data_IF_635831983199
#
_entry.id   IF_635831983199
#
_cell.length_a   1.000
_cell.length_b   1.000
_cell.length_c   1.000
_cell.angle_alpha   90.00
_cell.angle_beta   90.00
_cell.angle_gamma   90.00
#
_symmetry.space_group_name_H-M   'P 1'
#
loop_
_entity.id
_entity.type
_entity.pdbx_description
1 polymer ?
#
# COMPACT_ATOMS: atom_id res chain seq x y z
N UNK A 1 -22.25 -20.39 -73.10
CA UNK A 1 -23.78 -19.24 -73.06
C UNK A 1 -23.17 -18.32 -72.06
N UNK A 2 -23.51 -17.27 -72.55
CA UNK A 2 -23.07 -16.10 -71.70
C UNK A 2 -24.56 -15.88 -70.51
N UNK A 3 -24.63 -15.29 -69.17
CA UNK A 3 -25.23 -14.16 -69.28
C UNK A 3 -24.53 -13.44 -67.83
N UNK A 4 -24.12 -12.19 -68.03
CA UNK A 4 -23.99 -11.80 -66.71
C UNK A 4 -24.64 -10.69 -66.51
N UNK A 5 -25.21 -10.22 -65.06
CA UNK A 5 -26.01 -9.18 -64.49
C UNK A 5 -25.29 -8.79 -63.58
N UNK A 6 -25.28 -7.54 -63.28
CA UNK A 6 -24.34 -6.69 -62.71
C UNK A 6 -25.19 -6.16 -61.07
N UNK A 7 -23.71 -6.41 -60.19
CA UNK A 7 -23.80 -4.88 -58.91
C UNK A 7 -25.11 -4.49 -58.62
N UNK A 8 -25.26 -4.61 -57.29
CA UNK A 8 -25.85 -3.27 -56.91
C UNK A 8 -25.14 -2.80 -55.45
N UNK A 9 -24.53 -1.76 -54.84
CA UNK A 9 -23.93 -1.48 -54.29
C UNK A 9 -24.72 -0.43 -53.24
N UNK A 10 -25.12 -0.82 -52.20
CA UNK A 10 -25.68 0.65 -51.00
C UNK A 10 -24.76 1.09 -49.86
N UNK A 11 -24.28 2.25 -50.13
CA UNK A 11 -23.83 2.98 -49.40
C UNK A 11 -24.59 3.86 -48.28
N UNK A 12 -24.86 4.19 -48.06
CA UNK A 12 -25.46 4.83 -46.67
C UNK A 12 -24.60 5.60 -45.66
N UNK A 13 -24.10 6.74 -46.14
CA UNK A 13 -23.48 8.04 -45.81
C UNK A 13 -24.46 8.58 -45.59
N UNK A 14 -24.94 9.13 -44.15
CA UNK A 14 -25.37 10.25 -43.42
C UNK A 14 -24.98 11.06 -42.68
N UNK A 15 -24.39 12.06 -42.37
CA UNK A 15 -24.85 13.22 -41.52
C UNK A 15 -24.16 13.32 -39.92
N UNK A 16 -22.43 13.67 -40.25
CA UNK A 16 -21.80 14.38 -39.20
C UNK A 16 -23.26 15.31 -38.21
N UNK A 17 -23.36 15.42 -37.29
CA UNK A 17 -23.93 16.75 -35.98
C UNK A 17 -23.16 16.62 -35.02
N UNK A 18 -22.39 17.50 -34.72
CA UNK A 18 -21.62 18.21 -33.65
C UNK A 18 -21.66 19.58 -33.26
N UNK A 19 -21.55 20.35 -32.26
CA UNK A 19 -22.47 20.55 -30.96
C UNK A 19 -23.19 21.49 -30.68
N UNK A 20 -24.39 21.16 -30.42
CA UNK A 20 -25.27 22.40 -29.34
C UNK A 20 -24.52 23.10 -28.19
N UNK A 21 -23.60 23.82 -28.05
CA UNK A 21 -23.16 24.50 -26.97
C UNK A 21 -24.85 25.05 -26.01
N UNK A 22 -24.39 24.74 -25.06
CA UNK A 22 -25.62 25.31 -24.36
C UNK A 22 -25.19 26.27 -22.98
N UNK A 23 -25.13 27.50 -23.10
CA UNK A 23 -24.55 28.36 -22.16
C UNK A 23 -25.30 28.35 -20.60
N UNK A 24 -24.60 27.55 -19.81
CA UNK A 24 -25.17 28.24 -18.52
C UNK A 24 -24.68 29.23 -17.44
N UNK A 25 -25.59 30.28 -17.28
CA UNK A 25 -25.52 31.63 -16.78
C UNK A 25 -24.22 31.43 -15.38
N UNK A 26 -23.11 31.69 -15.09
CA UNK A 26 -22.18 31.92 -13.96
C UNK A 26 -23.15 33.13 -13.00
N UNK A 27 -23.64 32.58 -11.77
CA UNK A 27 -23.90 33.36 -10.91
C UNK A 27 -22.52 33.55 -10.10
N UNK A 28 -22.33 35.07 -9.87
CA UNK A 28 -21.73 35.75 -9.07
C UNK A 28 -21.59 35.62 -7.82
N UNK A 29 -20.75 34.73 -7.12
CA UNK A 29 -20.94 34.79 -5.41
C UNK A 29 -19.71 35.38 -5.20
N UNK A 30 -19.94 36.79 -4.64
CA UNK A 30 -18.96 37.76 -3.90
C UNK A 30 -18.63 36.63 -2.48
N UNK A 31 -17.60 36.38 -1.94
CA UNK A 31 -17.10 36.27 -0.64
C UNK A 31 -16.57 37.25 -0.41
N UNK A 32 -16.99 38.45 0.53
CA UNK A 32 -16.49 39.25 1.20
C UNK A 32 -16.07 38.33 2.34
N UNK A 33 -14.19 38.80 2.91
CA UNK A 33 -14.00 38.17 4.08
C UNK A 33 -14.02 39.10 4.93
N UNK A 34 -14.94 38.57 6.03
CA UNK A 34 -15.47 39.06 7.24
C UNK A 34 -14.21 38.72 8.33
N UNK A 35 -13.36 39.91 8.84
CA UNK A 35 -12.42 39.87 9.49
C UNK A 35 -12.87 40.15 10.69
N UNK A 36 -13.32 39.23 12.15
CA UNK A 36 -14.03 39.40 13.09
C UNK A 36 -12.30 38.99 13.99
N UNK A 37 -11.98 40.46 15.20
CA UNK A 37 -10.72 40.67 15.55
C UNK A 37 -11.12 39.78 17.02
N UNK A 38 -9.78 39.08 17.10
CA UNK A 38 -9.00 38.47 18.59
C UNK A 38 -9.51 39.42 19.98
N UNK A 39 -10.43 38.42 20.38
CA UNK A 39 -10.00 39.31 21.70
C UNK A 39 -8.60 38.72 22.93
N UNK A 40 -7.98 39.76 22.85
CA UNK A 40 -6.62 39.66 23.87
C UNK A 40 -6.75 39.55 25.35
N UNK A 41 -7.06 38.54 25.99
CA UNK A 41 -7.01 38.67 26.92
C UNK A 41 -5.60 38.35 28.06
N UNK A 42 -5.14 38.99 28.44
CA UNK A 42 -4.03 38.99 29.42
C UNK A 42 -4.55 38.50 30.49
N UNK A 43 -3.58 37.98 31.70
CA UNK A 43 -2.88 37.80 32.46
C UNK A 43 -3.47 36.33 33.14
N UNK A 44 -2.45 35.67 33.72
CA UNK A 44 -1.23 36.41 34.79
C UNK A 44 -0.33 34.82 35.07
N UNK A 45 0.87 35.60 35.60
CA UNK A 45 2.13 34.76 35.58
C UNK A 45 1.77 33.88 37.32
N UNK A 46 2.51 32.98 36.74
CA UNK A 46 2.13 32.00 38.08
C UNK A 46 3.33 31.28 38.32
N UNK A 47 4.28 31.62 38.75
CA UNK A 47 6.03 30.89 38.80
C UNK A 47 5.36 29.65 39.96
N UNK A 48 5.72 28.50 39.85
CA UNK A 48 5.91 27.42 40.16
C UNK A 48 7.11 27.07 39.88
N UNK A 49 8.19 27.41 40.73
CA UNK A 49 9.36 26.93 40.95
C UNK A 49 9.56 25.31 41.30
N UNK A 50 9.68 24.31 40.87
CA UNK A 50 10.25 22.85 41.13
C UNK A 50 11.44 22.59 41.41
N UNK A 51 12.83 22.56 42.37
CA UNK A 51 13.80 22.61 42.32
C UNK A 51 14.26 21.37 41.35
N UNK A 52 15.35 21.97 40.36
CA UNK A 52 16.48 21.17 39.90
C UNK A 52 17.47 20.23 40.92
N UNK A 53 17.16 19.32 40.91
CA UNK A 53 18.17 18.54 41.75
C UNK A 53 19.36 18.13 40.66
N UNK A 54 20.36 18.63 40.40
CA UNK A 54 21.52 18.77 39.92
C UNK A 54 22.77 18.17 40.96
N UNK A 55 23.10 16.65 40.48
CA UNK A 55 24.17 15.46 40.48
C UNK A 55 23.57 14.48 41.54
N UNK A 56 23.06 13.30 40.86
CA UNK A 56 24.21 12.08 41.21
C UNK A 56 24.17 11.00 40.05
N UNK A 57 25.75 11.07 39.71
CA UNK A 57 25.80 10.37 38.24
C UNK A 57 25.86 8.78 39.00
N UNK A 58 26.53 8.11 38.00
CA UNK A 58 27.08 6.20 37.47
C UNK A 58 25.74 5.64 38.00
N UNK A 59 25.22 4.74 36.83
CA UNK A 59 24.45 3.57 36.68
C UNK A 59 24.13 3.53 35.44
N UNK A 60 25.35 2.85 34.92
CA UNK A 60 25.48 1.85 33.58
C UNK A 60 24.13 1.12 33.37
N UNK A 61 22.64 1.60 32.57
CA UNK A 61 21.68 1.20 32.38
C UNK A 61 21.62 1.27 30.61
N UNK A 62 22.41 0.58 30.57
CA UNK A 62 22.43 -0.68 28.97
C UNK A 62 21.04 -0.94 28.98
N UNK A 63 20.18 -0.62 28.24
CA UNK A 63 19.11 -1.28 27.36
C UNK A 63 19.31 -2.28 26.63
N UNK A 64 19.77 -3.54 27.62
CA UNK A 64 19.96 -4.32 26.69
C UNK A 64 19.05 -5.25 26.15
N UNK A 65 18.24 -4.67 24.84
CA UNK A 65 17.58 -5.57 23.88
C UNK A 65 18.57 -6.55 23.52
N UNK A 66 18.73 -7.35 23.39
CA UNK A 66 19.58 -8.44 22.89
C UNK A 66 19.74 -8.26 21.29
N UNK A 67 20.70 -8.41 20.96
CA UNK A 67 21.08 -8.62 19.44
C UNK A 67 20.35 -9.65 19.14
N UNK A 68 20.18 -9.52 17.48
CA UNK A 68 19.26 -10.44 17.46
C UNK A 68 20.01 -12.25 17.28
N UNK A 69 19.55 -12.96 18.17
CA UNK A 69 20.54 -14.23 18.18
C UNK A 69 20.73 -14.68 16.87
N UNK A 70 21.94 -15.51 16.25
CA UNK A 70 22.32 -15.65 15.14
C UNK A 70 21.25 -16.94 14.47
N UNK A 71 20.41 -17.29 15.44
CA UNK A 71 19.85 -18.61 14.95
C UNK A 71 18.13 -18.11 15.18
N UNK A 72 17.79 -16.59 15.68
CA UNK A 72 16.71 -16.22 15.46
C UNK A 72 16.71 -15.24 13.76
N UNK A 73 17.39 -14.71 13.55
CA UNK A 73 18.09 -14.07 12.29
C UNK A 73 18.02 -15.27 11.25
N UNK A 74 18.08 -16.40 10.96
CA UNK A 74 18.14 -17.46 10.23
C UNK A 74 16.96 -17.87 10.34
N UNK A 75 16.01 -17.82 11.16
CA UNK A 75 14.43 -18.72 11.22
C UNK A 75 13.52 -17.54 10.43
N UNK A 76 14.49 -16.04 10.59
CA UNK A 76 13.41 -14.36 10.03
C UNK A 76 13.81 -14.50 8.62
N UNK A 77 15.30 -15.00 8.34
CA UNK A 77 15.45 -15.05 6.84
C UNK A 77 15.04 -16.26 5.97
N UNK A 78 14.81 -17.45 6.37
CA UNK A 78 14.20 -18.98 5.92
C UNK A 78 12.88 -17.90 5.28
N UNK A 79 12.40 -18.96 4.37
CA UNK A 79 11.22 -19.12 3.63
C UNK A 79 10.01 -19.33 4.41
N UNK A 80 8.60 -18.55 3.36
CA UNK A 80 7.76 -18.94 4.05
C UNK A 80 7.24 -20.42 3.71
N UNK A 81 7.33 -21.19 4.72
CA UNK A 81 6.65 -22.33 4.77
C UNK A 81 5.38 -23.02 4.29
N UNK A 82 4.78 -21.76 4.97
CA UNK A 82 3.12 -22.04 4.83
C UNK A 82 2.80 -22.36 3.73
N UNK A 83 1.46 -23.10 3.70
CA UNK A 83 0.75 -23.31 2.37
C UNK A 83 -0.60 -23.25 2.42
N UNK A 84 -1.19 -22.05 1.10
CA UNK A 84 -2.19 -21.63 0.73
C UNK A 84 -2.81 -23.10 0.78
N UNK A 85 -4.20 -22.58 0.88
CA UNK A 85 -5.56 -23.16 0.58
C UNK A 85 -5.71 -23.93 -0.52
N UNK A 86 -6.16 -24.74 -0.75
CA UNK A 86 -5.95 -25.86 -1.97
C UNK A 86 -6.82 -25.45 -2.93
N UNK A 87 -5.49 -25.19 -4.25
CA UNK A 87 -5.97 -24.47 -5.65
C UNK A 87 -5.07 -23.18 -5.57
N UNK A 88 -5.22 -22.66 -4.51
CA UNK A 88 -4.83 -21.41 -4.36
C UNK A 88 -3.19 -21.14 -4.40
N UNK A 89 -2.74 -19.97 -4.44
CA UNK A 89 -1.23 -19.51 -4.71
C UNK A 89 -1.42 -18.35 -3.41
N UNK A 90 -0.20 -17.85 -2.88
CA UNK A 90 0.54 -17.06 -2.39
C UNK A 90 1.08 -15.93 -3.38
N UNK A 91 1.14 -14.74 -3.06
CA UNK A 91 1.74 -13.40 -3.49
C UNK A 91 2.14 -12.61 -2.16
N UNK A 92 3.02 -11.78 -1.97
CA UNK A 92 3.59 -10.53 -0.78
C UNK A 92 4.12 -9.68 -1.51
N UNK A 93 3.90 -8.30 -1.27
CA UNK A 93 3.82 -7.53 -1.62
C UNK A 93 3.95 -6.06 -0.82
N UNK A 94 4.88 -5.70 -0.55
CA UNK A 94 5.27 -4.26 0.18
C UNK A 94 5.24 -2.97 -0.52
N UNK A 95 4.37 -1.81 -0.48
CA UNK A 95 4.04 -1.03 -0.58
C UNK A 95 3.57 0.25 0.37
N UNK A 96 4.33 0.68 1.07
CA UNK A 96 4.01 1.30 2.43
C UNK A 96 3.43 0.48 3.70
N UNK A 97 2.61 1.60 4.44
CA UNK A 97 1.56 1.62 5.05
C UNK A 97 0.73 0.16 4.52
N UNK A 98 0.97 -0.69 5.56
CA UNK A 98 -0.12 -1.67 4.59
C UNK A 98 -1.62 -1.77 5.05
N UNK A 99 -2.16 -1.20 5.36
CA UNK A 99 -3.56 -0.39 5.97
C UNK A 99 -4.23 -0.26 4.05
N UNK A 100 -3.88 0.65 3.63
CA UNK A 100 -4.40 0.80 2.18
C UNK A 100 -3.83 -0.08 1.06
N UNK A 101 -2.65 -0.67 1.42
CA UNK A 101 -2.69 -1.90 -0.17
C UNK A 101 -3.31 -3.20 0.56
N UNK A 102 -3.92 -3.52 1.89
CA UNK A 102 -4.32 -4.51 2.42
C UNK A 102 -5.57 -4.61 1.81
N UNK A 103 -6.07 -3.32 2.14
CA UNK A 103 -7.94 -2.52 1.46
C UNK A 103 -7.54 -2.77 -0.10
N UNK A 104 -6.48 -2.18 -0.95
CA UNK A 104 -6.28 -3.00 -2.52
C UNK A 104 -6.69 -4.22 -3.32
N UNK A 105 -5.66 -4.97 -2.43
CA UNK A 105 -5.94 -6.52 -2.50
C UNK A 105 -7.44 -7.29 -2.44
N UNK A 106 -7.99 -6.29 -1.25
CA UNK A 106 -9.40 -7.52 -0.91
C UNK A 106 -10.15 -7.07 -1.55
N UNK A 107 -10.25 -5.90 -2.52
CA UNK A 107 -11.25 -5.52 -3.38
C UNK A 107 -11.01 -5.98 -5.26
N UNK A 108 -9.57 -7.13 -5.11
CA UNK A 108 -9.72 -7.57 -6.28
C UNK A 108 -10.53 -9.13 -6.22
N UNK A 109 -11.52 -9.34 -7.50
CA UNK A 109 -12.08 -10.78 -7.97
C UNK A 109 -11.07 -11.74 -8.26
N UNK A 110 -11.36 -12.65 -7.55
CA UNK A 110 -10.37 -14.02 -7.52
C UNK A 110 -9.11 -14.02 -6.39
N UNK A 111 -9.08 -12.70 -5.47
CA UNK A 111 -8.37 -12.82 -3.95
C UNK A 111 -9.31 -13.21 -3.17
N UNK A 112 -8.86 -14.05 -2.58
CA UNK A 112 -9.51 -14.76 -1.45
C UNK A 112 -9.26 -14.69 0.30
N UNK A 113 -7.95 -14.64 0.11
CA UNK A 113 -7.41 -13.71 1.21
C UNK A 113 -6.35 -12.92 1.61
N UNK A 114 -6.48 -11.99 2.40
CA UNK A 114 -5.63 -10.71 2.38
C UNK A 114 -5.15 -11.25 4.17
N UNK A 115 -3.70 -10.59 4.01
CA UNK A 115 -3.16 -10.57 5.63
C UNK A 115 -1.86 -9.58 5.81
N UNK A 116 -2.42 -8.63 6.87
CA UNK A 116 -1.16 -7.88 6.95
C UNK A 116 0.20 -8.71 7.86
N UNK A 117 1.27 -8.24 7.98
CA UNK A 117 2.20 -8.58 8.32
C UNK A 117 3.82 -8.51 8.42
N UNK A 118 4.50 -8.69 8.93
CA UNK A 118 6.09 -8.62 8.55
C UNK A 118 6.92 -9.08 7.63
N UNK A 119 7.98 -9.01 7.31
CA UNK A 119 8.72 -10.04 6.30
C UNK A 119 10.14 -9.63 6.02
N UNK A 120 11.51 -10.14 5.56
CA UNK A 120 12.55 -9.84 4.94
C UNK A 120 13.36 -9.23 5.75
N UNK A 121 13.20 -9.35 7.20
CA UNK A 121 13.65 -8.57 8.48
C UNK A 121 14.69 -9.91 9.16
N UNK A 122 15.21 -9.58 10.15
CA UNK A 122 16.33 -10.51 10.63
C UNK A 122 16.16 -10.90 12.22
N UNK A 123 14.68 -10.16 12.58
CA UNK A 123 13.91 -10.73 13.93
C UNK A 123 13.13 -11.73 13.78
N UNK A 124 13.42 -12.81 14.80
CA UNK A 124 11.99 -13.81 15.18
C UNK A 124 10.85 -13.57 15.37
N UNK A 125 9.71 -13.53 15.31
CA UNK A 125 8.38 -13.15 16.20
C UNK A 125 8.99 -11.29 16.08
N UNK A 126 8.59 -10.91 15.13
CA UNK A 126 8.85 -9.14 15.57
C UNK A 126 7.01 -8.76 16.13
N UNK A 127 7.41 -7.62 16.95
CA UNK A 127 6.05 -6.73 17.63
C UNK A 127 6.02 -5.83 16.18
N UNK A 128 4.69 -5.33 16.24
CA UNK A 128 5.02 -3.80 15.57
C UNK A 128 5.91 -2.90 16.49
N UNK A 129 5.94 -2.89 17.47
CA UNK A 129 6.69 -1.60 18.12
C UNK A 129 8.00 -2.09 17.72
N UNK A 130 8.79 -3.50 17.92
CA UNK A 130 10.02 -3.44 17.53
C UNK A 130 10.18 -3.38 15.67
N UNK A 131 9.22 -3.05 14.90
CA UNK A 131 9.55 -2.95 13.52
C UNK A 131 9.27 -1.04 13.64
N UNK A 132 8.35 -1.01 14.59
CA UNK A 132 8.31 0.81 14.18
C UNK A 132 9.72 1.21 14.71
N UNK A 133 10.76 0.51 15.25
CA UNK A 133 12.20 0.99 15.46
C UNK A 133 12.99 1.07 14.58
N UNK A 134 12.19 0.44 13.25
CA UNK A 134 13.51 0.43 12.11
C UNK A 134 14.76 -0.03 11.65
N UNK A 135 14.68 -1.10 12.92
CA UNK A 135 16.18 -2.05 13.58
C UNK A 135 15.85 -3.17 13.03
N UNK A 136 14.76 -4.09 12.66
CA UNK A 136 15.22 -5.53 12.52
C UNK A 136 14.78 -5.06 11.01
N UNK A 137 14.83 -4.17 10.05
CA UNK A 137 14.73 -4.38 8.44
C UNK A 137 14.01 -5.09 8.14
N UNK A 138 12.45 -5.49 8.91
CA UNK A 138 11.27 -5.70 8.47
C UNK A 138 10.51 -5.06 7.04
N UNK A 139 10.13 -5.11 6.56
CA UNK A 139 8.81 -4.56 5.49
C UNK A 139 7.61 -4.72 6.24
N UNK A 140 7.03 -4.00 6.40
CA UNK A 140 5.43 -4.24 6.13
C UNK A 140 4.90 -4.61 4.86
N UNK A 141 3.99 -5.84 4.42
CA UNK A 141 3.60 -6.51 3.69
C UNK A 141 2.12 -7.08 4.29
N UNK A 142 1.52 -7.21 2.06
CA UNK A 142 0.47 -8.22 2.42
C UNK A 142 0.73 -9.48 1.33
N UNK A 143 -0.02 -10.17 2.29
CA UNK A 143 0.29 -11.51 2.33
C UNK A 143 -0.62 -11.91 1.04
N UNK A 144 -0.80 -12.58 0.11
CA UNK A 144 -2.21 -12.64 -0.80
C UNK A 144 -2.60 -13.82 -0.88
N UNK A 145 -4.04 -14.83 -0.40
CA UNK A 145 -3.99 -15.90 -1.07
C UNK A 145 -4.84 -15.11 -2.18
N UNK A 146 -4.69 -15.91 -3.74
CA UNK A 146 -5.80 -15.66 -4.69
C UNK A 146 -5.84 -17.35 -5.48
N UNK A 147 -7.14 -17.38 -6.58
CA UNK A 147 -7.49 -18.74 -7.47
C UNK A 147 -6.82 -17.56 -8.43
N UNK A 148 -5.90 -18.55 -9.13
CA UNK A 148 -5.08 -18.44 -10.14
C UNK A 148 -5.88 -18.68 -12.04
N UNK A 149 -7.26 -19.31 -11.60
CA UNK A 149 -8.48 -19.44 -12.61
C UNK A 149 -8.77 -18.51 -12.36
N UNK A 150 -9.42 -17.57 -11.42
CA UNK A 150 -10.01 -16.38 -11.74
C UNK A 150 -9.03 -14.94 -11.59
N UNK A 151 -7.72 -15.02 -10.78
CA UNK A 151 -6.93 -13.97 -10.88
C UNK A 151 -5.84 -14.36 -11.18
N UNK A 152 -4.86 -13.30 -12.29
CA UNK A 152 -3.75 -13.54 -12.57
C UNK A 152 -2.49 -12.93 -12.16
N UNK A 153 -1.54 -12.71 -12.02
CA UNK A 153 -0.36 -12.91 -10.86
C UNK A 153 0.08 -11.14 -12.06
N UNK A 154 -0.38 -11.01 -12.80
CA UNK A 154 -0.39 -9.92 -13.73
C UNK A 154 -1.07 -8.74 -13.06
N UNK A 155 -2.51 -9.41 -12.81
CA UNK A 155 -3.76 -8.39 -12.13
C UNK A 155 -2.93 -8.03 -11.22
N UNK A 156 -2.57 -8.56 -10.05
CA UNK A 156 -2.08 -8.34 -8.58
C UNK A 156 -1.34 -7.04 -9.06
N UNK A 157 -0.07 -7.52 -9.71
CA UNK A 157 0.83 -6.70 -10.03
C UNK A 157 0.53 -5.21 -10.73
N UNK A 158 -0.96 -4.73 -11.69
CA UNK A 158 -0.93 -3.92 -12.07
C UNK A 158 -1.81 -3.18 -10.77
N UNK A 159 -2.49 -3.68 -9.74
CA UNK A 159 -2.51 -3.32 -8.35
C UNK A 159 -1.69 -2.74 -7.74
N UNK A 160 -0.83 -3.10 -7.43
CA UNK A 160 0.21 -3.12 -7.02
C UNK A 160 0.92 -1.56 -7.28
N UNK A 161 1.33 -1.42 -8.42
CA UNK A 161 1.67 -0.14 -9.34
C UNK A 161 0.77 0.64 -9.32
N UNK A 162 -0.23 0.43 -8.80
CA UNK A 162 -1.39 1.65 -9.14
C UNK A 162 -1.77 2.49 -7.64
N UNK A 163 -1.25 1.37 -6.56
CA UNK A 163 -1.40 1.60 -5.39
C UNK A 163 -0.67 2.77 -4.65
N UNK A 164 1.03 2.76 -4.95
CA UNK A 164 2.04 3.34 -4.21
C UNK A 164 2.97 4.26 -5.54
N UNK A 165 3.91 4.72 -4.62
CA UNK A 165 4.72 5.04 -5.59
C UNK A 165 6.18 4.54 -5.50
N UNK A 166 6.28 3.64 -6.49
CA UNK A 166 7.90 2.84 -6.72
C UNK A 166 8.89 3.35 -7.05
N UNK A 167 8.63 4.64 -6.56
CA UNK A 167 10.24 5.66 -7.28
C UNK A 167 10.79 6.04 -5.76
N UNK A 168 10.21 5.63 -4.34
CA UNK A 168 10.62 6.65 -3.20
C UNK A 168 11.41 5.60 -1.88
N UNK A 169 12.29 5.96 -2.55
CA UNK A 169 13.37 4.49 -1.35
C UNK A 169 13.29 4.99 0.11
N UNK A 170 12.70 4.39 0.87
CA UNK A 170 12.46 3.53 1.82
C UNK A 170 11.32 4.20 3.21
N UNK A 171 10.22 5.17 1.86
CA UNK A 171 9.11 5.73 1.87
C UNK A 171 7.79 5.60 1.30
N UNK A 172 6.66 5.35 1.87
CA UNK A 172 5.44 5.81 1.05
C UNK A 172 4.83 7.23 1.75
N UNK A 173 4.81 7.88 0.94
CA UNK A 173 3.73 9.20 1.10
C UNK A 173 4.90 10.33 2.57
N UNK A 174 4.25 10.20 3.69
CA UNK A 174 4.94 10.35 4.90
C UNK A 174 4.80 9.15 5.90
N UNK A 175 5.06 8.38 5.61
CA UNK A 175 5.38 7.26 6.63
C UNK A 175 7.28 6.94 5.65
N UNK A 176 8.19 7.40 6.51
CA UNK A 176 9.38 6.77 6.56
C UNK A 176 10.35 5.68 7.38
N UNK A 177 11.00 5.38 6.18
CA UNK A 177 11.33 3.81 6.89
C UNK A 177 11.27 3.09 6.66
N UNK A 178 12.74 2.05 6.44
CA UNK A 178 12.70 1.08 6.01
C UNK A 178 11.39 -0.01 5.61
N UNK A 179 10.12 -0.07 6.24
CA UNK A 179 9.35 -0.68 7.10
C UNK A 179 8.19 -0.86 6.07
N UNK A 180 8.52 0.75 5.07
CA UNK A 180 7.39 1.32 3.92
C UNK A 180 7.99 1.42 2.52
N UNK A 181 9.27 0.52 2.77
CA UNK A 181 9.75 0.10 1.15
C UNK A 181 8.87 -0.74 -0.06
N UNK A 182 8.89 -0.26 -1.67
CA UNK A 182 8.09 -1.23 -2.40
C UNK A 182 8.93 -2.11 -2.35
N UNK A 183 8.45 -3.14 -2.26
CA UNK A 183 9.05 -4.90 -2.93
C UNK A 183 7.69 -5.86 -3.09
N UNK A 184 8.15 -6.51 -4.25
CA UNK A 184 7.19 -7.77 -4.51
C UNK A 184 8.35 -8.91 -4.24
N UNK A 185 7.40 -10.04 -3.58
CA UNK A 185 8.26 -11.44 -2.44
C UNK A 185 7.47 -12.53 -3.12
N UNK A 186 8.40 -12.89 -4.07
CA UNK A 186 7.99 -14.33 -5.13
C UNK A 186 8.06 -15.58 -4.52
N UNK A 187 7.35 -16.43 -4.82
CA UNK A 187 7.44 -17.51 -3.96
C UNK A 187 7.87 -18.45 -5.72
N UNK A 188 7.71 -18.36 -6.56
CA UNK A 188 7.66 -18.72 -7.78
C UNK A 188 8.50 -18.16 -8.88
N UNK A 189 9.29 -19.13 -9.67
CA UNK A 189 10.19 -18.65 -10.74
C UNK A 189 9.25 -17.80 -11.38
N UNK A 190 7.97 -18.07 -12.20
CA UNK A 190 7.03 -17.81 -12.76
C UNK A 190 6.55 -16.15 -12.33
N UNK A 191 6.54 -16.04 -10.82
CA UNK A 191 5.85 -15.08 -10.24
C UNK A 191 7.37 -13.33 -10.33
N UNK A 192 8.38 -14.63 -10.20
CA UNK A 192 9.78 -13.42 -10.57
C UNK A 192 9.95 -13.01 -11.63
N UNK A 193 9.77 -13.65 -12.95
CA UNK A 193 9.74 -13.34 -14.27
C UNK A 193 8.35 -11.98 -14.50
N UNK A 194 7.61 -12.94 -14.40
CA UNK A 194 6.50 -11.33 -14.48
C UNK A 194 6.75 -10.29 -13.61
N UNK A 195 7.32 -10.66 -12.59
CA UNK A 195 7.21 -9.19 -11.91
C UNK A 195 8.51 -8.25 -12.49
N UNK A 196 9.66 -8.93 -12.80
CA UNK A 196 10.58 -8.09 -13.27
C UNK A 196 9.50 -6.93 -14.75
N UNK A 197 9.29 -8.61 -15.54
CA UNK A 197 8.85 -7.61 -17.26
C UNK A 197 7.97 -7.05 -16.60
N UNK A 198 6.65 -6.66 -15.53
CA UNK A 198 6.21 -5.92 -15.04
C UNK A 198 6.48 -4.34 -14.86
N UNK A 199 7.56 -4.70 -14.14
CA UNK A 199 8.34 -3.75 -13.71
C UNK A 199 9.32 -3.02 -14.73
N UNK A 200 9.49 -3.70 -15.90
CA UNK A 200 10.10 -2.97 -16.37
C UNK A 200 8.94 -2.34 -17.68
N UNK A 201 8.04 -3.02 -17.95
CA UNK A 201 6.55 -2.18 -18.57
C UNK A 201 6.33 -0.30 -17.84
N UNK A 202 5.98 -0.64 -16.42
CA UNK A 202 6.16 0.17 -15.73
C UNK A 202 7.15 1.48 -15.62
N UNK A 203 8.24 1.12 -15.58
CA UNK A 203 9.32 1.96 -15.91
C UNK A 203 9.45 2.81 -16.87
N UNK A 204 8.85 2.26 -18.05
CA UNK A 204 8.69 3.18 -19.32
C UNK A 204 7.95 4.27 -19.18
N UNK A 205 6.91 4.07 -17.87
CA UNK A 205 5.60 5.10 -17.76
C UNK A 205 5.92 6.39 -16.44
N UNK A 206 7.20 6.03 -16.10
CA UNK A 206 7.34 6.44 -15.13
C UNK A 206 8.67 7.74 -15.39
N UNK A 207 8.66 8.99 -15.28
CA UNK A 207 10.16 9.75 -14.98
C UNK A 207 11.44 8.94 -13.97
N UNK A 208 10.68 8.41 -12.79
CA UNK A 208 12.21 8.57 -12.09
C UNK A 208 12.01 6.70 -12.11
N UNK A 209 13.15 6.71 -11.56
CA UNK A 209 13.60 5.09 -11.87
C UNK A 209 12.97 4.75 -10.01
N UNK A 210 12.45 2.91 -10.56
CA UNK A 210 11.41 2.16 -9.83
C UNK A 210 12.71 1.89 -8.93
N UNK A 211 12.46 1.99 -7.77
CA UNK A 211 13.18 1.14 -6.68
C UNK A 211 12.95 0.39 -6.01
N UNK A 212 11.66 -0.39 -6.16
CA UNK A 212 11.01 -1.46 -5.81
C UNK A 212 12.01 -2.67 -6.03
N UNK A 213 12.17 -3.41 -4.76
CA UNK A 213 12.70 -4.72 -4.62
C UNK A 213 12.16 -5.83 -5.33
N UNK A 214 13.09 -6.78 -6.06
CA UNK A 214 12.51 -8.04 -6.33
C UNK A 214 13.13 -9.07 -6.03
N UNK A 215 12.61 -9.77 -4.59
CA UNK A 215 13.50 -10.64 -3.93
C UNK A 215 12.51 -11.97 -3.62
N UNK A 216 13.02 -13.65 -3.21
CA UNK A 216 12.35 -14.42 -2.91
C UNK A 216 11.52 -14.10 -1.76
N UNK A 217 10.46 -14.93 -1.70
CA UNK A 217 9.40 -14.77 -0.42
C UNK A 217 10.11 -15.39 0.79
N UNK A 218 9.92 -14.53 1.98
CA UNK A 218 10.80 -14.82 3.55
C UNK A 218 9.81 -15.19 4.53
N UNK A 219 9.81 -15.95 5.27
CA UNK A 219 9.10 -16.08 6.48
C UNK A 219 8.47 -14.80 7.05
N UNK A 220 6.55 -15.42 6.90
CA UNK A 220 6.10 -14.36 7.31
C UNK A 220 5.44 -14.31 8.55
N UNK A 221 5.54 -12.81 9.47
CA UNK A 221 4.71 -13.23 10.38
C UNK A 221 3.79 -11.91 10.50
N UNK A 222 2.37 -12.74 10.90
CA UNK A 222 1.15 -11.81 10.80
C UNK A 222 1.44 -11.23 11.55
N UNK A 223 0.82 -10.03 11.48
CA UNK A 223 0.85 -8.88 12.80
C UNK A 223 -0.52 -9.06 13.21
N UNK A 224 -0.42 -8.29 14.51
CA UNK A 224 -1.61 -8.27 15.68
C UNK A 224 -2.87 -8.08 14.69
N UNK A 225 -3.83 -8.56 15.26
CA UNK A 225 -5.10 -8.71 14.85
C UNK A 225 -5.73 -7.53 14.93
N UNK A 226 -5.70 -6.25 15.06
CA UNK A 226 -6.15 -4.63 15.24
C UNK A 226 -5.23 -4.31 13.50
N UNK A 227 -4.54 -4.40 13.23
CA UNK A 227 -3.72 -4.10 12.05
C UNK A 227 -4.63 -4.87 10.72
N UNK A 228 -5.58 -5.89 10.47
CA UNK A 228 -5.94 -6.91 10.26
C UNK A 228 -7.20 -5.94 9.52
N UNK A 229 -6.94 -5.93 8.26
CA UNK A 229 -8.40 -5.01 7.27
C UNK A 229 -8.94 -4.33 8.45
N UNK A 230 -7.98 -3.26 8.76
CA UNK A 230 -8.17 -1.95 9.41
C UNK A 230 -9.11 -1.19 8.75
N UNK A 231 -9.00 -0.78 7.70
CA UNK A 231 -9.82 0.42 6.83
C UNK A 231 -11.00 -0.20 6.43
N UNK A 232 -11.03 -1.31 6.54
CA UNK A 232 -12.73 -1.98 6.53
C UNK A 232 -13.56 -2.24 8.17
N UNK A 233 -12.76 -2.18 8.62
CA UNK A 233 -13.20 -2.21 10.21
C UNK A 233 -13.47 -0.57 11.08
N UNK A 234 -12.86 0.43 10.25
CA UNK A 234 -13.16 1.86 9.97
C UNK A 234 -12.08 3.13 10.30
N UNK A 235 -10.68 2.36 10.41
CA UNK A 235 -9.43 2.95 10.12
C UNK A 235 -9.66 4.01 11.52
N UNK A 236 -8.96 5.31 11.28
CA UNK A 236 -8.26 5.91 12.61
C UNK A 236 -9.59 6.78 13.07
N UNK A 237 -10.42 6.97 11.89
CA UNK A 237 -11.61 7.76 12.01
C UNK A 237 -13.20 7.63 12.36
N UNK A 238 -13.42 6.02 12.30
CA UNK A 238 -14.37 5.16 12.32
C UNK A 238 -15.10 5.16 11.45
N UNK A 239 -14.58 5.97 9.75
CA UNK A 239 -15.58 5.87 8.95
C UNK A 239 -15.02 4.48 7.67
N UNK A 240 -15.22 3.30 7.47
CA UNK A 240 -15.49 2.51 7.48
C UNK A 240 -14.96 2.36 5.67
N UNK A 241 -14.39 2.30 4.81
CA UNK A 241 -13.91 1.69 3.29
C UNK A 241 -14.09 0.63 2.86
N UNK A 242 -15.03 0.60 1.66
CA UNK A 242 -15.81 -0.66 1.40
C UNK A 242 -14.46 -1.48 0.75
N UNK A 243 -14.65 -2.55 1.25
CA UNK A 243 -13.99 -4.35 0.68
C UNK A 243 -14.31 -4.73 -0.21
N UNK A 244 -15.92 -4.26 -0.72
CA UNK A 244 -16.33 -5.20 -1.59
C UNK A 244 -15.56 -5.68 -3.19
N UNK A 245 -15.57 -6.41 -3.89
CA UNK A 245 -15.17 -6.97 -4.84
C UNK A 245 -15.45 -5.89 -5.90
N UNK A 246 -14.31 -5.33 -6.83
CA UNK A 246 -14.76 -4.10 -7.74
C UNK A 246 -14.87 -2.66 -7.41
N UNK A 247 -14.95 -2.92 -5.72
CA UNK A 247 -14.83 -1.80 -5.63
C UNK A 247 -13.89 -0.55 -5.83
N UNK A 248 -14.28 0.61 -6.91
CA UNK A 248 -13.27 1.39 -6.93
C UNK A 248 -13.33 3.31 -6.69
N UNK A 249 -13.71 3.50 -4.81
CA UNK A 249 -13.71 4.29 -3.63
C UNK A 249 -12.54 4.47 -3.52
N UNK A 250 -11.78 5.52 -4.19
CA UNK A 250 -10.73 6.35 -3.42
C UNK A 250 -10.28 5.61 -1.51
N UNK A 251 -9.02 4.98 -2.31
CA UNK A 251 -8.75 4.57 -0.84
C UNK A 251 -8.05 5.49 0.21
N UNK A 252 -8.26 5.98 0.84
CA UNK A 252 -7.76 6.96 2.40
C UNK A 252 -6.11 5.87 2.83
N UNK A 253 -5.75 6.49 3.30
CA UNK A 253 -4.75 5.56 3.53
C UNK A 253 -4.62 5.16 5.09
N UNK A 254 -5.44 5.93 5.85
CA UNK A 254 -5.55 5.95 7.71
C UNK A 254 -7.48 5.73 7.83
N UNK A 255 -7.54 5.91 7.09
CA UNK A 255 -9.43 6.41 7.55
C UNK A 255 -10.03 7.25 6.93
#
# INVERSE_FOLDING_TARGET
MLRSLALTTSSSSSLVAKPFFSHSPKLPYSFSPLSLPFPQTRRSTSLHTRPMNILKNLGFGANNKPAPSMEGSSIAQGPDDDVPAPGQQFAQFGAGCFWGVELAFQRVPGVTKTEVGYSQGFMHNPTYEDVCTGSTNHNEVVRVQYDPKECSFDTLLDVFWARHDPTTLNRQGNDVGTQYRSGIYFYTPEQEMAARESMEKQQKLLNRKIVSEILPAKKFYRAEEYHQQYLAKGGRFGFKQSAEKGCNDPIRCYG
#
